data_IF_327764542307
#
_entry.id   IF_327764542307
#
_cell.length_a   1.000
_cell.length_b   1.000
_cell.length_c   1.000
_cell.angle_alpha   90.00
_cell.angle_beta   90.00
_cell.angle_gamma   90.00
#
_symmetry.space_group_name_H-M   'P 1'
#
loop_
_entity.id
_entity.type
_entity.pdbx_description
1 polymer ?
#
# COMPACT_ATOMS: atom_id res chain seq x y z
N UNK A 1 22.85 12.46 -12.78
CA UNK A 1 24.03 11.61 -12.22
C UNK A 1 25.21 12.68 -12.56
N UNK A 2 25.17 14.06 -13.48
CA UNK A 2 26.34 15.31 -13.15
C UNK A 2 27.61 15.00 -13.55
N UNK A 3 27.59 14.08 -14.25
CA UNK A 3 28.71 13.70 -15.09
C UNK A 3 29.11 14.08 -16.47
N UNK A 4 30.32 14.47 -16.94
CA UNK A 4 30.91 15.72 -17.99
C UNK A 4 30.43 14.88 -18.99
N UNK A 5 31.24 13.61 -19.23
CA UNK A 5 31.55 12.86 -20.71
C UNK A 5 31.08 11.57 -20.13
N UNK A 6 30.95 10.53 -21.95
CA UNK A 6 30.47 9.11 -21.10
C UNK A 6 31.11 8.26 -21.16
N UNK A 7 32.51 8.30 -20.72
CA UNK A 7 33.56 7.18 -20.64
C UNK A 7 33.27 7.38 -18.71
N UNK A 8 32.85 8.33 -17.98
CA UNK A 8 32.83 8.38 -16.76
C UNK A 8 30.91 8.24 -16.43
N UNK A 9 30.18 7.87 -17.56
CA UNK A 9 28.47 7.94 -17.46
C UNK A 9 28.94 5.63 -17.64
N UNK A 10 29.53 5.70 -18.77
CA UNK A 10 29.55 4.22 -18.57
C UNK A 10 30.16 3.28 -17.50
N UNK A 11 31.30 4.15 -16.68
CA UNK A 11 31.54 3.81 -15.76
C UNK A 11 30.49 3.41 -14.14
N UNK A 12 29.32 3.87 -14.38
CA UNK A 12 28.07 4.18 -13.24
C UNK A 12 27.15 3.43 -13.58
N UNK A 13 26.72 3.42 -15.20
CA UNK A 13 25.52 2.60 -15.37
C UNK A 13 25.97 1.99 -16.92
N UNK A 14 25.11 1.05 -16.60
CA UNK A 14 25.25 0.05 -18.16
C UNK A 14 24.07 0.43 -18.63
N UNK A 15 23.56 -0.55 -19.89
CA UNK A 15 22.87 -0.53 -20.86
C UNK A 15 21.51 -1.28 -19.82
N UNK A 16 20.48 -0.53 -19.90
CA UNK A 16 19.27 -1.19 -19.46
C UNK A 16 19.26 -0.94 -18.27
N UNK A 17 19.76 -0.07 -17.28
CA UNK A 17 19.43 0.08 -16.05
C UNK A 17 18.21 1.36 -16.02
N UNK A 18 17.69 1.38 -14.60
CA UNK A 18 16.61 1.85 -14.70
C UNK A 18 17.04 2.88 -14.38
N UNK A 19 16.38 4.41 -15.62
CA UNK A 19 16.52 5.29 -15.60
C UNK A 19 15.40 6.72 -14.57
N UNK A 20 15.43 7.16 -13.70
CA UNK A 20 14.66 8.09 -12.57
C UNK A 20 15.10 9.46 -12.48
N UNK A 21 13.82 9.86 -12.20
CA UNK A 21 14.04 11.50 -12.31
C UNK A 21 14.34 11.27 -10.71
N UNK A 22 14.96 12.44 -10.39
CA UNK A 22 15.59 12.50 -8.94
C UNK A 22 14.40 13.80 -8.62
N UNK A 23 13.42 13.47 -8.07
CA UNK A 23 12.37 14.45 -7.33
C UNK A 23 12.45 14.20 -5.81
N UNK A 24 12.50 15.36 -5.11
CA UNK A 24 12.65 15.38 -3.66
C UNK A 24 11.11 15.31 -3.25
N UNK A 25 10.53 15.01 -1.88
CA UNK A 25 9.18 15.41 -1.46
C UNK A 25 9.16 16.41 -1.49
N UNK A 26 8.02 17.34 -1.18
CA UNK A 26 7.41 18.86 -1.89
C UNK A 26 6.31 18.52 -0.92
N UNK A 27 6.20 19.71 0.11
CA UNK A 27 4.87 19.77 0.82
C UNK A 27 4.07 20.66 -0.35
N UNK A 28 2.87 20.41 -0.08
CA UNK A 28 1.85 20.97 -0.31
C UNK A 28 0.70 21.88 0.50
N UNK A 29 -0.22 22.55 0.41
CA UNK A 29 -0.63 23.00 0.90
C UNK A 29 -1.22 22.28 2.48
N UNK A 30 -1.34 22.93 3.41
CA UNK A 30 -1.67 22.15 4.66
C UNK A 30 -0.95 20.66 4.99
N UNK A 31 -1.63 19.56 5.29
CA UNK A 31 -0.30 18.46 5.82
C UNK A 31 -0.70 17.65 5.06
N UNK A 32 -0.73 18.02 3.21
CA UNK A 32 -0.67 17.34 1.75
C UNK A 32 0.81 17.34 1.63
N UNK A 33 1.31 16.03 0.75
CA UNK A 33 2.91 16.15 -0.04
C UNK A 33 2.59 15.25 -0.97
N UNK A 34 3.32 15.93 -1.92
CA UNK A 34 3.96 15.34 -3.36
C UNK A 34 5.35 14.99 -3.23
N UNK A 35 5.28 13.57 -3.90
CA UNK A 35 6.40 13.26 -4.55
C UNK A 35 6.56 12.14 -5.14
N UNK A 36 7.70 11.33 -6.10
CA UNK A 36 7.41 10.41 -6.82
C UNK A 36 7.21 9.47 -5.70
N UNK A 37 6.47 7.39 -6.61
CA UNK A 37 6.46 6.46 -6.13
C UNK A 37 5.95 6.70 -4.66
N UNK A 38 5.00 7.49 -4.54
CA UNK A 38 4.46 7.49 -3.44
C UNK A 38 3.13 6.07 -3.10
N UNK A 39 3.11 5.78 -4.27
CA UNK A 39 2.44 4.06 -4.76
C UNK A 39 4.06 3.30 -5.16
N UNK A 40 4.41 2.53 -4.05
CA UNK A 40 3.74 2.25 -3.17
C UNK A 40 4.69 2.44 -2.10
N UNK A 41 5.60 3.33 -2.07
CA UNK A 41 6.77 4.15 -0.60
C UNK A 41 5.82 4.42 0.44
N UNK A 42 4.24 5.34 0.27
CA UNK A 42 3.91 5.72 1.61
C UNK A 42 3.25 3.97 2.65
N UNK A 43 2.93 3.25 1.41
CA UNK A 43 2.66 1.68 2.17
C UNK A 43 3.61 0.63 2.58
N UNK A 44 4.57 0.88 2.27
CA UNK A 44 6.01 0.26 2.52
C UNK A 44 6.16 1.02 3.87
N UNK A 45 6.33 2.43 3.45
CA UNK A 45 7.10 3.22 4.96
C UNK A 45 5.53 2.80 6.35
N UNK A 46 4.17 2.84 6.01
CA UNK A 46 3.23 1.98 6.72
C UNK A 46 3.21 0.80 7.71
N UNK A 47 4.07 -0.05 6.65
CA UNK A 47 4.47 -0.68 7.19
C UNK A 47 5.64 -1.17 8.20
N UNK A 48 6.76 -0.55 8.05
CA UNK A 48 8.13 -0.74 8.87
C UNK A 48 7.20 -0.06 9.84
N UNK A 49 6.79 1.01 9.62
CA UNK A 49 6.30 1.87 11.06
C UNK A 49 5.38 1.03 11.88
N UNK A 50 4.26 -0.23 11.03
CA UNK A 50 3.22 -0.94 12.03
C UNK A 50 4.31 -1.89 12.79
N UNK A 51 5.65 -2.57 12.03
CA UNK A 51 6.31 -3.25 12.61
C UNK A 51 7.61 -3.05 13.61
N UNK A 52 7.31 -1.44 13.52
CA UNK A 52 8.54 -0.48 14.74
C UNK A 52 7.54 -0.33 15.58
N UNK A 53 6.20 -0.59 15.57
CA UNK A 53 5.25 -0.17 16.81
C UNK A 53 5.40 -1.55 17.43
N UNK A 54 4.59 -2.68 17.01
CA UNK A 54 4.75 -3.53 17.56
C UNK A 54 5.43 -4.07 17.84
N UNK A 55 6.77 -4.20 17.71
CA UNK A 55 7.79 -4.40 18.67
C UNK A 55 7.90 -3.90 20.04
N UNK A 56 7.86 -2.01 19.54
CA UNK A 56 8.03 -1.33 21.04
C UNK A 56 6.94 -1.21 21.91
N UNK A 57 6.26 -2.18 21.82
CA UNK A 57 4.64 -2.67 22.26
C UNK A 57 4.64 -3.84 22.58
N UNK A 58 5.52 -4.96 22.42
CA UNK A 58 5.91 -6.44 22.83
C UNK A 58 4.45 -6.75 22.26
N UNK A 59 4.26 -7.18 21.04
CA UNK A 59 3.28 -7.85 20.27
C UNK A 59 3.67 -9.23 20.77
N UNK A 60 2.52 -9.97 20.84
CA UNK A 60 2.30 -11.07 20.92
C UNK A 60 1.97 -12.11 19.72
N UNK A 61 1.56 -11.35 18.94
CA UNK A 61 2.06 -12.34 17.46
C UNK A 61 3.13 -11.70 16.91
N UNK A 62 3.66 -12.85 16.39
CA UNK A 62 4.70 -12.67 15.46
C UNK A 62 4.17 -12.33 14.40
N UNK A 63 5.40 -10.60 13.99
CA UNK A 63 4.55 -9.56 13.00
C UNK A 63 5.71 -10.10 12.61
N UNK A 64 5.33 -9.64 10.71
CA UNK A 64 6.46 -9.36 9.12
C UNK A 64 5.71 -8.43 8.62
N UNK A 65 6.80 -7.62 8.19
CA UNK A 65 6.81 -6.59 7.37
C UNK A 65 7.63 -6.67 6.72
N UNK A 66 6.74 -6.84 5.02
CA UNK A 66 7.66 -7.35 3.50
C UNK A 66 6.93 -6.18 2.86
N UNK A 67 8.04 -5.77 2.18
CA UNK A 67 8.23 -5.18 0.79
C UNK A 67 8.18 -5.91 0.03
N UNK A 68 7.20 -6.64 -0.69
CA UNK A 68 7.20 -7.29 -1.84
C UNK A 68 7.60 -6.55 -3.08
N UNK A 69 8.36 -7.45 -4.22
CA UNK A 69 8.03 -6.93 -5.63
C UNK A 69 7.46 -7.36 -6.67
N UNK A 70 6.85 -6.41 -7.70
CA UNK A 70 6.15 -7.16 -9.58
C UNK A 70 4.73 -6.88 -9.12
N UNK A 71 4.37 -6.23 -7.98
CA UNK A 71 2.84 -6.08 -7.67
C UNK A 71 2.22 -5.83 -9.36
N UNK A 72 2.82 -4.51 -10.02
CA UNK A 72 2.22 -3.96 -11.34
C UNK A 72 2.24 -4.69 -12.21
N UNK A 73 3.18 -6.26 -12.16
CA UNK A 73 3.61 -7.07 -13.14
C UNK A 73 2.84 -8.61 -12.68
N UNK A 74 2.08 -8.18 -11.71
CA UNK A 74 1.07 -9.78 -11.51
C UNK A 74 1.26 -10.80 -10.11
N UNK A 75 1.56 -9.47 -9.24
CA UNK A 75 1.77 -9.96 -7.80
C UNK A 75 2.78 -10.70 -7.16
N UNK A 76 3.84 -11.03 -8.35
CA UNK A 76 4.56 -12.47 -7.86
C UNK A 76 5.32 -12.75 -6.85
N UNK A 77 6.16 -11.39 -6.32
CA UNK A 77 6.25 -10.89 -4.81
C UNK A 77 5.57 -11.57 -3.71
N UNK A 78 4.26 -11.21 -3.63
CA UNK A 78 3.22 -11.44 -2.58
C UNK A 78 2.96 -12.64 -3.18
N UNK A 79 3.25 -13.39 -4.03
CA UNK A 79 2.83 -15.15 -4.46
C UNK A 79 3.72 -16.02 -4.01
N UNK A 80 4.85 -15.43 -3.82
CA UNK A 80 6.11 -16.16 -3.46
C UNK A 80 6.45 -15.98 -2.00
N UNK A 81 6.02 -15.28 -1.30
CA UNK A 81 6.69 -14.77 0.18
C UNK A 81 5.12 -15.57 0.49
N UNK A 82 4.13 -15.34 0.30
CA UNK A 82 2.40 -15.62 1.00
C UNK A 82 2.53 -17.30 1.01
N UNK A 83 3.59 -18.25 0.24
CA UNK A 83 3.60 -19.34 0.28
C UNK A 83 4.50 -19.68 1.25
N UNK A 84 5.89 -18.95 1.56
CA UNK A 84 6.98 -19.21 2.40
C UNK A 84 6.55 -18.65 3.80
N UNK A 85 5.73 -17.87 4.09
CA UNK A 85 5.25 -17.08 5.39
C UNK A 85 4.84 -17.64 6.00
N UNK A 86 3.76 -18.16 5.35
CA UNK A 86 2.67 -18.70 6.19
C UNK A 86 1.31 -18.13 7.06
N UNK A 87 0.88 -17.15 6.90
CA UNK A 87 0.60 -16.18 8.03
C UNK A 87 -0.44 -16.52 8.03
N UNK A 88 -1.39 -16.15 9.62
CA UNK A 88 -2.80 -16.18 9.46
C UNK A 88 -3.40 -15.09 9.43
N UNK A 89 -2.90 -14.10 9.28
CA UNK A 89 -3.69 -13.26 8.39
C UNK A 89 -2.58 -11.99 7.84
N UNK A 90 -2.85 -11.19 6.57
CA UNK A 90 -2.27 -10.66 6.03
C UNK A 90 -3.19 -9.34 5.97
N UNK A 91 -2.68 -7.90 6.11
CA UNK A 91 -2.91 -6.22 5.77
C UNK A 91 -2.25 -5.97 4.73
N UNK A 92 -2.46 -6.00 3.25
CA UNK A 92 -1.62 -5.72 2.47
C UNK A 92 -1.78 -3.80 2.24
N UNK A 93 -1.12 -2.85 2.81
CA UNK A 93 -1.26 -1.90 2.29
C UNK A 93 -0.47 -1.10 1.17
N UNK A 94 -1.63 -0.49 0.72
CA UNK A 94 -1.47 -0.25 -0.64
C UNK A 94 -1.71 1.69 -0.75
N UNK A 95 -2.05 2.25 -2.03
CA UNK A 95 -2.80 3.48 -2.55
C UNK A 95 -3.70 3.36 -2.64
N UNK A 96 -4.94 3.90 -2.41
CA UNK A 96 -6.34 3.97 -2.60
C UNK A 96 -6.48 5.64 -3.94
N UNK A 97 -7.26 5.51 -4.66
CA UNK A 97 -7.56 6.85 -5.58
C UNK A 97 -8.32 7.42 -5.10
N UNK A 98 -8.12 8.57 -4.46
CA UNK A 98 -9.00 9.87 -3.71
C UNK A 98 -9.61 10.46 -5.00
N UNK A 99 -10.73 10.95 -5.04
CA UNK A 99 -11.75 11.31 -6.10
C UNK A 99 -12.31 12.54 -6.03
N UNK A 100 -11.35 13.05 -5.09
CA UNK A 100 -12.11 14.37 -4.34
C UNK A 100 -11.97 15.69 -5.12
N UNK A 101 -11.03 15.46 -6.12
CA UNK A 101 -10.84 16.44 -7.25
C UNK A 101 -12.04 16.80 -7.94
N UNK A 102 -11.69 18.41 -7.91
CA UNK A 102 -12.73 19.42 -8.56
C UNK A 102 -12.66 18.86 -10.04
N UNK A 103 -12.08 17.99 -10.85
CA UNK A 103 -11.78 17.71 -11.89
C UNK A 103 -12.77 16.60 -12.21
N UNK A 104 -13.53 15.49 -11.11
CA UNK A 104 -13.88 14.37 -11.20
C UNK A 104 -15.59 14.92 -11.32
N UNK A 105 -16.39 14.48 -12.17
CA UNK A 105 -17.93 14.33 -11.61
C UNK A 105 -18.61 14.26 -10.43
N UNK A 106 -19.45 14.71 -9.99
CA UNK A 106 -19.85 14.56 -8.43
C UNK A 106 -20.60 12.95 -9.19
N UNK A 107 -20.83 12.27 -7.70
CA UNK A 107 -21.17 10.82 -7.87
C UNK A 107 -20.60 9.72 -9.77
N UNK A 108 -19.26 10.56 -10.08
CA UNK A 108 -18.32 9.56 -10.41
C UNK A 108 -17.18 9.34 -9.30
N UNK A 109 -16.97 7.85 -9.67
CA UNK A 109 -15.48 7.54 -8.64
C UNK A 109 -16.07 6.85 -7.32
N UNK A 110 -14.77 6.25 -6.59
CA UNK A 110 -15.30 5.63 -5.28
C UNK A 110 -15.84 6.43 -3.77
N UNK A 111 -15.41 7.65 -4.24
CA UNK A 111 -16.07 8.89 -3.01
C UNK A 111 -15.20 9.38 -2.13
N UNK A 112 -14.00 8.42 -2.21
CA UNK A 112 -13.03 8.64 -1.45
C UNK A 112 -12.09 9.58 -1.60
N UNK A 113 -12.23 10.48 -0.17
CA UNK A 113 -11.30 11.65 -0.30
C UNK A 113 -9.84 11.87 0.38
N UNK A 114 -9.19 12.84 -0.09
CA UNK A 114 -8.01 12.75 0.49
C UNK A 114 -7.85 13.66 2.44
N UNK A 115 -7.15 13.14 3.62
CA UNK A 115 -6.93 13.43 4.86
C UNK A 115 -8.65 12.28 5.39
N UNK A 116 -9.37 12.07 4.78
CA UNK A 116 -10.27 11.22 5.45
C UNK A 116 -9.98 10.25 6.08
N UNK A 117 -8.83 9.52 6.24
CA UNK A 117 -8.61 8.40 6.91
C UNK A 117 -8.35 7.79 5.93
N UNK A 118 -7.37 6.59 6.35
CA UNK A 118 -7.31 4.91 5.52
C UNK A 118 -8.55 4.40 5.21
N UNK A 119 -8.22 3.63 4.12
CA UNK A 119 -9.44 3.25 3.16
C UNK A 119 -9.56 1.91 3.56
N UNK A 120 -10.25 1.04 4.11
CA UNK A 120 -10.59 -0.36 4.50
C UNK A 120 -11.27 -0.74 2.72
N UNK A 121 -11.23 -1.59 2.59
CA UNK A 121 -11.63 -2.10 1.41
C UNK A 121 -12.52 -3.28 2.02
N UNK A 122 -13.88 -3.45 0.96
CA UNK A 122 -14.88 -4.62 1.37
C UNK A 122 -15.13 -5.38 0.01
N UNK A 123 -15.07 -6.86 0.35
CA UNK A 123 -15.55 -7.96 -0.97
C UNK A 123 -14.35 -8.19 -1.40
N UNK A 124 -14.01 -9.18 -2.58
CA UNK A 124 -13.30 -9.56 -3.25
C UNK A 124 -12.15 -10.77 -2.05
N UNK A 125 -11.30 -10.06 -2.24
CA UNK A 125 -10.34 -10.62 -1.06
C UNK A 125 -10.22 -10.59 -0.05
N UNK A 126 -10.80 -9.55 0.32
CA UNK A 126 -10.77 -8.77 1.87
C UNK A 126 -11.95 -9.66 2.66
N UNK A 127 -11.20 -10.36 3.73
CA UNK A 127 -11.86 -11.24 4.56
C UNK A 127 -12.83 -10.25 5.68
N UNK A 128 -14.22 -10.78 5.82
CA UNK A 128 -15.14 -9.66 6.75
C UNK A 128 -14.78 -9.69 8.07
N UNK A 129 -13.92 -10.80 8.49
CA UNK A 129 -13.01 -10.56 9.97
C UNK A 129 -12.56 -9.70 10.32
N UNK A 130 -11.36 -9.45 9.02
CA UNK A 130 -10.25 -9.03 8.85
C UNK A 130 -10.86 -7.56 8.93
N UNK A 131 -11.83 -6.84 8.10
CA UNK A 131 -12.27 -5.71 7.76
C UNK A 131 -12.94 -5.32 8.88
N UNK A 132 -13.94 -5.98 9.91
CA UNK A 132 -14.67 -5.35 10.86
C UNK A 132 -13.50 -5.69 12.40
N UNK A 133 -12.47 -6.38 12.45
CA UNK A 133 -11.47 -5.92 13.42
C UNK A 133 -10.55 -4.85 12.77
N UNK A 134 -10.22 -4.42 12.12
CA UNK A 134 -9.66 -3.00 11.42
C UNK A 134 -10.32 -2.10 12.02
N UNK A 135 -12.07 -2.11 11.41
CA UNK A 135 -12.83 -1.15 11.77
C UNK A 135 -13.07 -0.91 13.40
N UNK A 136 -13.03 -2.11 13.64
CA UNK A 136 -13.08 -1.58 15.45
C UNK A 136 -12.08 -1.33 15.77
N UNK A 137 -10.86 -1.27 16.26
CA UNK A 137 -9.64 -1.19 16.25
C UNK A 137 -9.97 0.77 16.46
N UNK A 138 -10.12 1.20 14.66
CA UNK A 138 -10.42 2.10 14.34
C UNK A 138 -11.16 3.01 15.23
N UNK A 139 -12.79 2.59 15.38
CA UNK A 139 -13.87 3.00 16.07
C UNK A 139 -13.15 3.50 17.55
N UNK A 140 -12.40 2.46 18.61
CA UNK A 140 -11.84 2.16 19.78
C UNK A 140 -10.70 2.88 20.42
N UNK A 141 -9.62 3.61 19.07
CA UNK A 141 -8.93 4.41 19.04
C UNK A 141 -9.69 6.25 18.46
N UNK A 142 -10.72 6.39 17.97
CA UNK A 142 -11.39 7.65 17.46
C UNK A 142 -10.60 7.92 16.32
N UNK A 143 -10.68 6.97 15.23
CA UNK A 143 -9.83 7.17 14.04
C UNK A 143 -10.91 7.05 12.94
N UNK A 144 -11.47 7.90 12.05
CA UNK A 144 -11.41 8.35 11.16
C UNK A 144 -11.23 6.66 9.77
N UNK A 145 -12.15 6.26 9.39
CA UNK A 145 -11.72 5.47 8.17
C UNK A 145 -13.02 5.20 6.81
N UNK A 146 -12.43 5.05 5.82
CA UNK A 146 -13.16 5.09 4.43
C UNK A 146 -13.52 4.04 4.32
N UNK A 147 -14.85 3.80 3.82
CA UNK A 147 -14.96 2.40 2.70
C UNK A 147 -14.80 2.23 1.73
N UNK A 148 -14.25 1.09 1.09
CA UNK A 148 -14.40 1.15 -0.33
C UNK A 148 -14.88 -0.28 -1.06
N UNK A 149 -15.59 -0.63 -1.66
CA UNK A 149 -16.38 -2.09 -2.49
C UNK A 149 -15.32 -2.32 -3.23
N UNK A 150 -14.65 -3.60 -3.12
CA UNK A 150 -13.60 -4.30 -3.93
C UNK A 150 -14.65 -4.72 -5.06
N UNK A 151 -14.10 -4.82 -6.07
CA UNK A 151 -15.06 -5.47 -7.34
C UNK A 151 -14.84 -6.75 -7.51
N UNK A 152 -14.06 -7.30 -8.37
CA UNK A 152 -13.72 -8.37 -8.85
C UNK A 152 -12.34 -8.99 -8.22
N UNK A 153 -11.36 -7.84 -7.50
CA UNK A 153 -10.29 -8.26 -7.52
C UNK A 153 -9.67 -6.28 -6.87
N UNK A 154 -8.55 -6.80 -6.25
CA UNK A 154 -8.09 -5.17 -5.27
C UNK A 154 -7.45 -4.67 -6.39
N UNK A 155 -6.56 -5.00 -7.02
CA UNK A 155 -5.59 -4.90 -7.67
C UNK A 155 -4.63 -4.66 -7.02
N UNK A 156 -4.24 -5.61 -5.72
CA UNK A 156 -2.91 -5.30 -4.97
C UNK A 156 -2.65 -6.48 -4.55
N UNK A 157 -2.08 -6.60 -4.19
CA UNK A 157 -1.11 -7.87 -3.03
C UNK A 157 -1.81 -8.77 -2.43
N UNK A 158 -2.62 -7.94 -2.10
CA UNK A 158 -4.02 -8.88 -1.05
C UNK A 158 -4.73 -9.52 -2.01
N UNK A 159 -4.62 -10.10 -3.23
CA UNK A 159 -5.38 -10.57 -4.36
C UNK A 159 -4.38 -12.12 -4.27
N UNK A 160 -2.98 -11.87 -4.02
CA UNK A 160 -2.22 -13.09 -4.28
C UNK A 160 -2.24 -13.72 -2.50
N UNK A 161 -2.27 -12.80 -1.81
CA UNK A 161 -2.58 -13.54 -0.16
C UNK A 161 -3.86 -14.33 0.07
N UNK A 162 -4.69 -13.42 -0.26
CA UNK A 162 -6.00 -14.53 -0.13
C UNK A 162 -6.06 -15.57 -0.62
N UNK A 163 -5.60 -16.23 -1.46
CA UNK A 163 -5.45 -17.61 -2.37
C UNK A 163 -4.49 -18.43 -1.36
N UNK A 164 -3.58 -17.43 -1.02
CA UNK A 164 -2.47 -18.70 -0.85
C UNK A 164 -2.51 -19.71 0.56
N UNK A 165 -1.56 -20.91 0.40
CA UNK A 165 -1.72 -22.13 0.90
C UNK A 165 -3.42 -22.28 1.42
N UNK A 166 -4.21 -22.39 0.40
CA UNK A 166 -5.61 -22.59 0.76
C UNK A 166 -6.90 -21.70 1.48
N UNK A 167 -6.19 -20.70 1.65
CA UNK A 167 -6.92 -19.31 1.97
C UNK A 167 -6.70 -18.61 2.70
N UNK A 168 -5.55 -17.45 2.92
CA UNK A 168 -5.35 -16.34 4.32
C UNK A 168 -6.03 -15.33 4.38
N UNK A 169 -6.87 -15.51 5.42
CA UNK A 169 -7.26 -14.00 5.78
C UNK A 169 -6.88 -12.73 5.75
N UNK A 170 -7.38 -11.87 4.37
CA UNK A 170 -6.35 -10.76 4.13
C UNK A 170 -7.11 -9.69 3.81
N UNK A 171 -6.91 -8.25 3.81
CA UNK A 171 -6.94 -7.13 3.78
C UNK A 171 -6.25 -6.48 3.06
N UNK A 172 -7.33 -5.25 2.38
CA UNK A 172 -6.42 -4.35 1.40
C UNK A 172 -6.72 -2.80 2.61
N UNK A 173 -5.70 -2.17 2.95
CA UNK A 173 -5.47 -0.99 3.56
C UNK A 173 -5.30 -0.04 2.62
N UNK A 174 -6.09 1.00 2.45
CA UNK A 174 -5.27 2.14 1.36
C UNK A 174 -4.79 3.37 1.93
N UNK A 175 -4.02 3.81 1.51
CA UNK A 175 -3.68 4.99 2.02
C UNK A 175 -4.25 6.19 1.02
N UNK A 176 -4.95 7.31 1.60
CA UNK A 176 -5.76 7.98 0.35
C UNK A 176 -4.78 9.00 -0.32
N UNK A 177 -4.29 8.62 -1.81
CA UNK A 177 -3.40 9.20 -2.62
C UNK A 177 -3.79 10.07 -3.90
N UNK A 178 -3.53 10.58 -4.86
CA UNK A 178 -3.70 11.00 -5.93
C UNK A 178 -2.59 11.53 -6.77
#
# INVERSE_FOLDING_TARGET
MGVEDEDEAAALVERGDPVTFAQRVRDLEGERVAARGMDNRVGIWTAAEGLRRAVRGDAEATVYAVSTVQEEVGLKGAQMVGFDLDPNAVVATDVAHATDSPSIPAGSGTGLELSAGPVVARGSANHPGVVEAVRTVATDRDLDVQLQAAGSKTGTDADAFYTARGGTPSLNLGVPNR
#
